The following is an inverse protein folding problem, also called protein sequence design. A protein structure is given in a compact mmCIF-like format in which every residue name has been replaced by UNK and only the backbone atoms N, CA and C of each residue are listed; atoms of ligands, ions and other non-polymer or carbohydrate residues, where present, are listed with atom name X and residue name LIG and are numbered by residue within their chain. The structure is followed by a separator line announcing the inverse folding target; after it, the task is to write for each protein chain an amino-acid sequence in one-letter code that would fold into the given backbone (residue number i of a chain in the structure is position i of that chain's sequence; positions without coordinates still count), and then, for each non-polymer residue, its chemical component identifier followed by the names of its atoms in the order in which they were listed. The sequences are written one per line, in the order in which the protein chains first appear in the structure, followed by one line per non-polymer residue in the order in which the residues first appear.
data_IF_170035491788
#
_entry.id   IF_170035491788
#
_cell.length_a   1.000
_cell.length_b   1.000
_cell.length_c   1.000
_cell.angle_alpha   90.00
_cell.angle_beta   90.00
_cell.angle_gamma   90.00
#
_symmetry.space_group_name_H-M   'P 1'
#
loop_
_entity.id
_entity.type
_entity.pdbx_description
1 polymer ?
#
# COMPACT_ATOMS: atom_id res chain seq x y z
N UNK A 1 -1.26 16.96 -14.75
CA UNK A 1 -0.39 17.77 -13.61
C UNK A 1 1.07 18.31 -14.49
N UNK A 2 1.06 19.97 -13.92
CA UNK A 2 2.98 19.83 -14.00
C UNK A 2 4.08 19.19 -13.14
N UNK A 3 4.77 19.09 -13.73
CA UNK A 3 5.83 18.47 -12.91
C UNK A 3 6.22 18.93 -11.77
N UNK A 4 5.82 20.73 -11.78
CA UNK A 4 6.54 21.54 -10.52
C UNK A 4 5.55 21.32 -9.56
N UNK A 5 4.44 20.28 -9.66
CA UNK A 5 3.55 19.97 -8.72
C UNK A 5 3.56 18.88 -8.10
N UNK A 6 3.92 18.31 -8.72
CA UNK A 6 4.04 16.77 -8.78
C UNK A 6 4.87 16.15 -7.58
N UNK A 7 6.07 16.99 -8.14
CA UNK A 7 7.89 17.05 -7.12
C UNK A 7 7.47 16.90 -5.66
N UNK A 8 6.87 18.61 -5.59
CA UNK A 8 6.64 18.64 -3.76
C UNK A 8 5.74 18.28 -3.64
N UNK A 9 4.68 17.70 -4.11
CA UNK A 9 3.08 16.63 -3.19
C UNK A 9 4.13 15.12 -3.17
N UNK A 10 5.12 14.71 -3.69
CA UNK A 10 5.56 13.62 -3.54
C UNK A 10 6.90 13.42 -1.85
N UNK A 11 7.12 14.86 -2.12
CA UNK A 11 8.31 15.52 -1.11
C UNK A 11 7.59 15.55 0.33
N UNK A 12 6.56 16.12 -0.28
CA UNK A 12 5.47 16.50 1.30
C UNK A 12 5.14 15.38 1.70
N UNK A 13 4.24 13.88 1.30
CA UNK A 13 3.91 12.71 1.68
C UNK A 13 4.95 12.37 2.29
N UNK A 14 6.69 12.09 1.72
CA UNK A 14 7.31 11.62 2.21
C UNK A 14 7.97 12.23 3.92
N UNK A 15 7.65 13.03 3.66
CA UNK A 15 7.69 14.34 5.14
C UNK A 15 6.82 14.07 5.98
N UNK A 16 5.41 13.93 5.75
CA UNK A 16 4.48 13.65 6.33
C UNK A 16 4.51 11.74 7.29
N UNK A 17 4.80 11.12 6.17
CA UNK A 17 5.10 9.85 6.88
C UNK A 17 6.39 9.45 7.51
N UNK A 18 7.62 10.27 7.55
CA UNK A 18 8.69 10.34 7.80
C UNK A 18 8.68 10.27 9.80
N UNK A 19 7.89 10.90 9.90
CA UNK A 19 7.24 10.60 11.98
C UNK A 19 6.77 9.43 11.99
N UNK A 20 6.27 8.78 11.59
CA UNK A 20 5.62 7.38 11.52
C UNK A 20 6.56 6.41 11.29
N UNK A 21 7.41 6.33 10.35
CA UNK A 21 8.78 5.74 10.18
C UNK A 21 9.54 5.62 11.44
N UNK A 22 9.92 6.87 11.86
CA UNK A 22 10.56 6.94 12.87
C UNK A 22 10.36 6.19 13.98
N UNK A 23 9.09 6.32 14.32
CA UNK A 23 8.71 5.84 15.93
C UNK A 23 8.82 4.50 15.68
N UNK A 24 8.29 3.70 13.90
CA UNK A 24 8.53 2.42 14.06
C UNK A 24 9.95 2.02 14.30
N UNK A 25 11.17 2.34 13.65
CA UNK A 25 12.41 2.36 13.75
C UNK A 25 12.67 2.34 15.10
N UNK A 26 12.16 3.36 15.85
CA UNK A 26 12.81 3.53 17.43
C UNK A 26 12.39 1.96 18.27
N UNK A 27 11.57 1.14 17.81
CA UNK A 27 11.55 0.01 18.80
C UNK A 27 12.76 -0.94 18.33
N UNK A 28 13.27 -1.07 17.31
CA UNK A 28 14.48 -1.76 16.63
C UNK A 28 15.72 -0.77 16.11
N UNK A 29 16.00 0.08 16.51
CA UNK A 29 17.44 0.82 14.95
C UNK A 29 18.05 -0.02 14.97
N UNK A 30 18.78 -1.42 15.28
CA UNK A 30 19.78 -1.90 14.70
C UNK A 30 18.94 -3.05 13.80
N UNK A 31 17.68 -3.15 13.74
CA UNK A 31 16.99 -3.89 12.81
C UNK A 31 16.65 -2.88 11.49
N UNK A 32 16.22 -2.18 11.88
CA UNK A 32 15.66 -0.62 10.94
C UNK A 32 17.05 -0.58 10.25
N UNK A 33 17.99 -0.05 10.47
CA UNK A 33 19.11 0.11 9.97
C UNK A 33 19.56 -0.86 9.04
N UNK A 34 19.49 -2.60 9.53
CA UNK A 34 20.26 -3.63 8.36
C UNK A 34 18.79 -3.66 7.05
N UNK A 35 17.59 -3.39 7.26
CA UNK A 35 16.71 -3.62 6.70
C UNK A 35 16.90 -2.56 5.57
N UNK A 36 17.03 -1.03 6.15
CA UNK A 36 17.34 0.16 5.32
C UNK A 36 18.48 -0.34 4.28
N UNK A 37 19.57 -0.56 4.70
CA UNK A 37 21.12 -1.07 4.57
C UNK A 37 20.75 -1.82 3.15
N UNK A 38 19.69 -3.08 3.43
CA UNK A 38 19.90 -4.10 2.91
C UNK A 38 18.89 -3.68 1.71
N UNK A 39 17.95 -2.54 1.64
CA UNK A 39 16.98 -1.89 0.30
C UNK A 39 17.73 -1.27 -0.64
N UNK A 40 18.77 -0.24 -0.15
CA UNK A 40 20.06 0.29 -0.49
C UNK A 40 20.52 -0.41 -1.40
N UNK A 41 21.48 -1.38 -0.59
CA UNK A 41 22.64 -2.35 -1.71
C UNK A 41 21.91 -2.80 -2.80
N UNK A 42 20.86 -3.27 -1.78
CA UNK A 42 19.83 -3.97 -3.63
C UNK A 42 19.93 -3.47 -4.18
N UNK A 43 19.11 -2.10 -4.06
CA UNK A 43 18.68 -0.85 -5.37
C UNK A 43 19.28 -0.83 -6.38
N UNK A 44 20.59 -0.68 -5.44
CA UNK A 44 21.81 0.22 -6.30
C UNK A 44 22.75 -0.61 -7.18
N UNK A 45 23.35 -1.58 -5.97
CA UNK A 45 23.79 -2.62 -6.87
C UNK A 45 23.66 -4.12 -6.64
N UNK A 46 22.42 -4.29 -6.91
CA UNK A 46 21.44 -5.42 -7.38
C UNK A 46 21.39 -5.73 -8.74
N UNK A 47 21.11 -6.63 -9.02
CA UNK A 47 21.20 -6.93 -10.57
C UNK A 47 20.16 -7.93 -11.11
N UNK A 48 19.11 -7.62 -11.97
CA UNK A 48 18.37 -8.71 -12.51
C UNK A 48 16.95 -8.90 -11.60
N UNK A 49 16.67 -9.73 -10.90
CA UNK A 49 15.66 -9.73 -9.52
C UNK A 49 15.98 -9.18 -8.57
N UNK A 50 17.07 -9.14 -8.15
CA UNK A 50 17.54 -8.67 -6.67
C UNK A 50 17.22 -7.22 -6.34
N UNK A 51 17.56 -6.15 -7.91
CA UNK A 51 16.99 -5.15 -8.16
C UNK A 51 15.63 -4.64 -8.24
N UNK A 52 14.93 -5.52 -8.78
CA UNK A 52 13.50 -5.64 -8.55
C UNK A 52 12.57 -5.63 -7.57
N UNK A 53 13.11 -6.36 -6.45
CA UNK A 53 12.56 -6.91 -5.28
C UNK A 53 13.22 -6.55 -4.22
N UNK A 54 14.08 -5.30 -3.97
CA UNK A 54 14.83 -4.66 -2.47
C UNK A 54 13.84 -4.38 -1.32
N UNK A 55 12.79 -4.48 -1.72
CA UNK A 55 11.46 -4.01 -0.04
C UNK A 55 11.75 -5.31 0.78
N UNK A 56 11.40 -6.32 -0.32
CA UNK A 56 11.22 -7.54 0.37
C UNK A 56 12.39 -8.61 0.56
N UNK A 57 13.56 -7.83 -0.09
CA UNK A 57 14.61 -8.39 0.52
C UNK A 57 15.07 -7.89 2.19
N UNK A 58 15.19 -6.65 1.74
CA UNK A 58 14.80 -5.60 3.23
C UNK A 58 14.18 -6.44 4.31
N UNK A 59 12.84 -6.84 4.16
CA UNK A 59 12.19 -7.40 4.92
C UNK A 59 12.50 -8.75 5.23
N UNK A 60 12.96 -9.99 4.03
CA UNK A 60 13.49 -10.97 5.05
C UNK A 60 14.65 -11.07 5.36
N UNK A 61 15.65 -10.22 5.28
CA UNK A 61 17.22 -9.98 5.96
C UNK A 61 17.08 -9.90 7.32
N UNK A 62 16.29 -8.53 7.39
CA UNK A 62 15.76 -7.89 8.53
C UNK A 62 15.36 -8.84 9.72
N UNK A 63 14.10 -9.63 8.72
CA UNK A 63 13.17 -10.49 9.60
C UNK A 63 14.16 -11.58 10.50
N UNK A 64 15.25 -12.22 9.39
CA UNK A 64 15.87 -13.07 9.39
C UNK A 64 16.94 -12.77 11.26
N UNK A 65 17.47 -11.66 10.41
CA UNK A 65 18.27 -11.07 12.08
C UNK A 65 17.35 -10.85 13.16
N UNK A 66 16.04 -10.20 13.21
CA UNK A 66 15.36 -10.67 14.37
C UNK A 66 14.91 -11.74 15.14
N UNK A 67 14.71 -12.66 13.98
CA UNK A 67 14.86 -14.25 14.67
C UNK A 67 15.90 -15.20 15.29
N UNK A 68 17.16 -14.50 14.72
CA UNK A 68 18.60 -15.35 15.05
C UNK A 68 18.82 -14.47 16.52
N UNK A 69 18.19 -13.09 16.61
CA UNK A 69 18.78 -12.12 18.03
C UNK A 69 17.44 -12.55 18.84
N UNK A 70 16.85 -13.10 18.69
CA UNK A 70 15.45 -13.81 19.77
C UNK A 70 14.38 -12.26 19.46
N UNK A 71 14.49 -11.58 19.01
CA UNK A 71 13.51 -10.48 19.02
C UNK A 71 11.99 -11.23 18.81
N UNK A 72 11.77 -11.94 17.87
CA UNK A 72 10.55 -12.87 16.94
C UNK A 72 10.25 -13.78 18.54
N UNK A 73 8.83 -12.71 18.68
CA UNK A 73 7.81 -14.10 19.97
C UNK A 73 7.06 -15.00 18.59
N UNK A 74 7.65 -15.74 18.57
CA UNK A 74 6.46 -17.49 18.07
C UNK A 74 5.25 -17.74 19.37
N UNK A 75 5.36 -17.52 19.96
CA UNK A 75 4.03 -17.84 21.00
C UNK A 75 2.92 -17.71 20.78
N UNK A 76 2.70 -16.73 19.53
CA UNK A 76 1.34 -16.12 19.25
C UNK A 76 1.21 -16.91 18.06
N UNK A 77 1.80 -17.89 17.19
CA UNK A 77 1.70 -18.84 16.34
C UNK A 77 1.13 -19.87 16.92
N UNK A 78 1.61 -20.45 17.79
CA UNK A 78 1.02 -21.91 18.62
C UNK A 78 -0.33 -21.69 19.24
N UNK A 79 -0.92 -20.35 19.17
CA UNK A 79 -2.08 -20.11 19.93
C UNK A 79 -3.18 -19.49 18.89
N UNK A 80 -2.68 -19.55 17.33
CA UNK A 80 -3.35 -19.17 16.08
C UNK A 80 -4.04 -20.42 15.59
N UNK A 81 -5.30 -20.07 15.76
CA UNK A 81 -6.04 -21.41 14.65
C UNK A 81 -5.52 -21.28 13.04
N UNK A 82 -4.91 -22.45 12.81
CA UNK A 82 -4.56 -22.94 11.33
C UNK A 82 -4.95 -22.65 10.22
N UNK A 83 -6.44 -22.40 10.46
CA UNK A 83 -7.91 -22.27 9.53
C UNK A 83 -8.71 -21.11 10.02
N UNK A 84 -9.07 -19.82 9.58
CA UNK A 84 -9.57 -18.95 10.18
C UNK A 84 -10.26 -18.01 9.25
N UNK A 85 -11.36 -17.27 9.62
CA UNK A 85 -11.61 -16.55 8.37
C UNK A 85 -10.77 -15.10 8.65
N UNK A 86 -10.28 -14.42 7.96
CA UNK A 86 -9.61 -13.42 8.42
C UNK A 86 -9.88 -11.82 8.84
N UNK A 87 -11.31 -12.07 9.06
CA UNK A 87 -12.14 -10.68 9.63
C UNK A 87 -12.98 -11.41 10.61
N UNK A 88 -13.38 -10.41 11.87
CA UNK A 88 -14.39 -10.84 12.51
C UNK A 88 -15.79 -9.77 12.62
N UNK A 89 -16.73 -10.17 12.61
CA UNK A 89 -18.01 -9.71 12.64
C UNK A 89 -17.79 -8.40 13.34
N UNK A 90 -16.64 -7.83 14.50
CA UNK A 90 -16.98 -6.54 15.23
C UNK A 90 -15.93 -5.76 14.27
N UNK A 91 -15.48 -6.28 13.19
CA UNK A 91 -14.37 -4.96 12.35
C UNK A 91 -15.00 -5.08 11.02
N UNK A 92 -15.79 -5.30 10.80
CA UNK A 92 -16.47 -5.49 9.82
C UNK A 92 -17.88 -3.80 9.25
N UNK A 93 -17.89 -3.35 8.51
CA UNK A 93 -19.12 -2.76 8.47
C UNK A 93 -20.24 -2.97 8.81
N UNK A 94 -20.47 -4.56 9.16
CA UNK A 94 -21.74 -5.15 9.71
C UNK A 94 -21.93 -4.41 11.55
N UNK A 95 -20.74 -4.29 12.15
CA UNK A 95 -21.04 -4.02 13.56
C UNK A 95 -21.33 -2.59 13.66
N UNK A 96 -21.39 -1.97 12.58
CA UNK A 96 -22.23 -0.05 12.55
C UNK A 96 -23.82 -0.54 13.00
N UNK A 97 -24.31 -1.48 12.20
CA UNK A 97 -25.60 -1.46 12.37
C UNK A 97 -25.91 -2.16 13.68
N UNK A 98 -25.14 -2.89 14.42
CA UNK A 98 -25.39 -3.07 16.39
C UNK A 98 -25.40 -2.07 17.31
N UNK A 99 -24.61 -0.79 17.04
CA UNK A 99 -24.02 0.20 18.17
C UNK A 99 -24.30 1.43 17.17
N UNK A 100 -25.34 1.79 16.44
CA UNK A 100 -25.59 3.21 15.59
C UNK A 100 -25.23 4.34 16.12
N UNK A 101 -24.36 4.85 16.70
CA UNK A 101 -24.34 6.12 16.57
C UNK A 101 -24.65 7.13 15.49
N UNK A 102 -25.29 7.94 15.04
CA UNK A 102 -25.63 8.48 13.78
C UNK A 102 -24.61 9.76 14.42
N UNK A 103 -24.20 10.20 15.16
CA UNK A 103 -23.21 11.51 15.58
C UNK A 103 -21.92 11.15 15.32
N UNK A 104 -21.26 9.82 15.29
CA UNK A 104 -20.23 9.36 15.16
C UNK A 104 -19.77 9.31 13.53
N UNK A 105 -21.07 8.12 12.89
CA UNK A 105 -21.18 8.02 11.59
C UNK A 105 -20.92 9.10 10.89
N UNK A 106 -22.08 10.62 11.11
CA UNK A 106 -21.69 11.30 10.11
C UNK A 106 -20.37 11.78 10.52
N UNK A 107 -19.53 12.09 11.60
CA UNK A 107 -18.95 12.79 11.93
C UNK A 107 -17.58 12.17 11.10
N UNK A 108 -17.32 10.74 10.88
CA UNK A 108 -16.78 9.90 10.17
C UNK A 108 -16.61 10.50 8.78
N UNK A 109 -17.94 10.78 8.32
CA UNK A 109 -18.42 10.65 6.92
C UNK A 109 -17.50 11.67 6.18
N UNK A 110 -18.03 13.11 7.15
CA UNK A 110 -17.35 14.21 6.55
C UNK A 110 -15.98 14.27 7.41
N UNK A 111 -15.34 13.45 8.26
CA UNK A 111 -13.56 13.62 7.60
C UNK A 111 -12.98 12.77 7.36
N UNK A 112 -13.81 11.82 6.57
CA UNK A 112 -13.09 10.73 5.59
C UNK A 112 -13.11 10.95 4.37
N UNK A 113 -14.94 11.66 3.45
CA UNK A 113 -14.53 12.22 2.19
C UNK A 113 -14.15 12.87 1.73
N UNK A 114 -13.54 14.27 2.53
CA UNK A 114 -12.29 14.56 1.65
C UNK A 114 -11.41 14.10 1.19
N UNK A 115 -10.83 13.23 2.04
CA UNK A 115 -9.58 11.82 1.62
C UNK A 115 -9.85 11.78 0.01
N UNK A 116 -10.63 10.63 -0.12
CA UNK A 116 -11.49 10.70 -1.66
C UNK A 116 -10.73 11.40 -2.97
N UNK A 117 -10.75 12.50 -2.79
CA UNK A 117 -10.12 13.56 -3.18
C UNK A 117 -8.49 13.16 -3.54
N UNK A 118 -7.96 12.85 -2.75
CA UNK A 118 -6.41 12.84 -2.92
C UNK A 118 -6.15 11.38 -3.50
N UNK A 119 -6.94 10.56 -3.19
CA UNK A 119 -7.12 9.03 -3.95
C UNK A 119 -7.21 9.08 -5.39
N UNK A 120 -8.51 10.05 -5.34
CA UNK A 120 -9.13 10.16 -7.08
C UNK A 120 -7.73 10.80 -7.87
N UNK A 121 -7.20 11.62 -7.61
CA UNK A 121 -6.08 12.41 -8.23
C UNK A 121 -5.02 11.42 -7.89
N UNK A 122 -4.39 10.83 -7.06
CA UNK A 122 -3.37 9.46 -7.66
C UNK A 122 -3.93 8.57 -8.37
N UNK A 123 -4.80 8.21 -8.32
CA UNK A 123 -5.69 7.05 -9.12
C UNK A 123 -5.52 7.54 -10.73
N UNK A 124 -5.61 8.85 -10.90
CA UNK A 124 -5.11 9.92 -12.28
C UNK A 124 -4.24 9.53 -12.54
N UNK A 125 -3.18 9.77 -11.84
CA UNK A 125 -1.99 10.12 -12.11
C UNK A 125 -1.02 8.62 -12.75
N UNK A 126 -1.77 7.70 -11.34
CA UNK A 126 -0.98 6.02 -11.91
C UNK A 126 -1.43 6.10 -13.11
N UNK A 127 -2.60 5.92 -13.50
CA UNK A 127 -3.36 5.56 -14.96
C UNK A 127 -2.29 6.23 -16.04
N UNK A 128 -2.22 7.78 -15.70
CA UNK A 128 -0.76 8.23 -16.97
C UNK A 128 -0.08 7.39 -16.56
N UNK A 129 0.53 7.29 -15.65
CA UNK A 129 1.72 6.47 -15.92
C UNK A 129 1.97 4.96 -16.03
N UNK A 130 0.94 4.21 -16.13
CA UNK A 130 0.48 2.66 -16.59
C UNK A 130 0.05 3.29 -18.49
N UNK A 131 -0.36 4.05 -18.86
CA UNK A 131 -0.65 4.46 -20.29
C UNK A 131 0.41 4.86 -20.79
N UNK A 132 1.31 4.99 -20.60
CA UNK A 132 2.88 5.40 -20.72
C UNK A 132 3.66 4.66 -20.88
N UNK A 133 3.41 3.59 -19.85
CA UNK A 133 4.39 2.41 -19.74
C UNK A 133 4.07 1.45 -20.87
N UNK A 134 2.68 1.04 -21.13
CA UNK A 134 2.04 0.27 -21.91
C UNK A 134 1.71 0.60 -23.18
N UNK A 135 2.16 1.78 -23.53
CA UNK A 135 2.10 2.28 -24.91
C UNK A 135 0.23 2.64 -25.21
N UNK A 136 -0.89 2.45 -23.91
CA UNK A 136 -2.14 2.04 -24.18
C UNK A 136 -2.58 3.76 -23.46
N UNK A 137 -3.50 3.91 -23.97
CA UNK A 137 -4.37 5.14 -23.91
C UNK A 137 -5.55 4.56 -22.77
N UNK A 138 -5.27 4.60 -21.49
CA UNK A 138 -6.19 3.58 -21.01
C UNK A 138 -7.08 4.84 -19.86
N UNK A 139 -6.70 6.38 -20.38
CA UNK A 139 -8.03 7.53 -19.84
C UNK A 139 -9.07 7.07 -20.73
N UNK A 140 -8.73 6.70 -22.24
CA UNK A 140 -10.11 7.24 -23.09
C UNK A 140 -10.66 5.54 -23.17
N UNK A 141 -9.60 4.06 -23.01
CA UNK A 141 -9.95 2.95 -23.56
C UNK A 141 -9.42 2.19 -22.39
N UNK A 142 -10.30 1.12 -21.06
CA UNK A 142 -11.96 1.25 -20.81
C UNK A 142 -11.90 2.68 -20.58
N UNK A 143 -11.29 3.99 -20.13
CA UNK A 143 -11.94 5.63 -19.95
C UNK A 143 -11.96 4.95 -18.12
N UNK A 144 -11.46 6.53 -17.89
CA UNK A 144 -11.07 6.65 -16.34
C UNK A 144 -12.20 6.62 -15.71
N UNK A 145 -13.74 6.16 -16.14
CA UNK A 145 -14.59 6.71 -15.14
C UNK A 145 -14.88 5.09 -15.13
N UNK A 146 -14.43 4.71 -15.90
CA UNK A 146 -14.40 2.43 -15.22
C UNK A 146 -13.33 1.80 -14.72
N UNK A 147 -11.83 2.88 -14.46
CA UNK A 147 -11.32 2.39 -13.72
C UNK A 147 -11.32 3.12 -12.16
N UNK A 148 -11.85 4.70 -12.43
CA UNK A 148 -12.06 5.10 -10.96
C UNK A 148 -13.29 3.66 -9.80
N UNK A 149 -14.76 3.21 -11.49
CA UNK A 149 -15.59 2.85 -10.38
C UNK A 149 -14.85 1.16 -9.90
N UNK A 150 -13.65 1.27 -10.22
CA UNK A 150 -13.34 -0.03 -9.81
C UNK A 150 -12.53 -0.60 -8.73
N UNK A 151 -11.82 0.74 -8.80
CA UNK A 151 -11.09 0.99 -7.59
C UNK A 151 -12.23 1.50 -6.12
N UNK A 152 -13.06 2.33 -6.80
CA UNK A 152 -14.40 2.69 -6.01
C UNK A 152 -15.15 1.18 -5.25
N UNK A 153 -15.50 0.71 -6.01
CA UNK A 153 -15.65 -0.52 -5.95
C UNK A 153 -15.10 -1.54 -4.88
N UNK A 154 -13.97 -1.98 -5.63
CA UNK A 154 -13.01 -2.85 -4.68
C UNK A 154 -12.71 -2.52 -2.97
N UNK A 155 -12.51 -1.05 -3.21
CA UNK A 155 -12.45 -0.48 -1.92
C UNK A 155 -13.54 -0.71 -0.95
N UNK A 156 -15.01 -0.42 -1.33
CA UNK A 156 -16.30 -0.45 -0.64
C UNK A 156 -16.45 -2.54 -0.55
N UNK A 157 -15.93 -2.91 -1.30
CA UNK A 157 -15.50 -4.70 -0.91
C UNK A 157 -15.06 -4.87 0.13
N UNK A 158 -13.58 -4.09 0.07
CA UNK A 158 -12.82 -4.29 0.97
C UNK A 158 -13.67 -4.15 2.53
N UNK A 159 -14.25 -2.64 2.60
CA UNK A 159 -15.14 -2.24 3.74
C UNK A 159 -15.70 -3.30 4.43
N UNK A 160 -16.40 -4.14 3.36
CA UNK A 160 -17.75 -4.91 3.95
C UNK A 160 -16.56 -5.87 4.58
N UNK A 161 -15.22 -6.81 4.58
CA UNK A 161 -14.65 -6.87 5.76
C UNK A 161 -13.40 -6.60 6.39
N UNK A 162 -13.97 -5.23 6.62
CA UNK A 162 -13.15 -4.50 7.58
C UNK A 162 -11.76 -4.30 7.28
N UNK A 163 -11.64 -4.60 6.31
CA UNK A 163 -10.19 -3.82 5.19
C UNK A 163 -10.00 -2.19 5.21
N UNK A 164 -9.07 -1.74 5.32
CA UNK A 164 -9.08 -0.66 4.91
C UNK A 164 -8.99 0.05 3.56
N UNK A 165 -9.54 1.11 3.26
CA UNK A 165 -9.39 2.00 2.06
C UNK A 165 -8.41 0.79 1.11
N UNK A 166 -8.51 0.67 -0.40
CA UNK A 166 -8.03 0.50 -0.91
C UNK A 166 -7.16 1.80 -1.77
N UNK A 167 -6.04 1.98 -2.33
CA UNK A 167 -5.48 2.71 -3.58
C UNK A 167 -4.61 1.95 -4.26
N UNK A 168 -4.51 2.76 -5.71
CA UNK A 168 -3.68 2.25 -6.57
C UNK A 168 -2.15 2.27 -6.30
N UNK A 169 -1.53 1.23 -6.67
CA UNK A 169 0.03 0.70 -6.24
C UNK A 169 0.83 1.59 -7.03
N UNK A 170 1.35 2.66 -7.34
CA UNK A 170 2.34 3.50 -8.54
C UNK A 170 3.51 2.28 -8.64
N UNK A 171 3.65 1.71 -7.71
CA UNK A 171 5.33 0.87 -7.46
C UNK A 171 4.70 0.14 -8.29
N UNK A 172 3.91 -1.04 -8.67
CA UNK A 172 3.47 -2.24 -9.77
C UNK A 172 4.10 -1.36 -11.07
N UNK A 173 3.65 -0.25 -11.56
CA UNK A 173 4.00 0.46 -12.62
C UNK A 173 6.00 0.62 -12.94
N UNK A 174 6.37 0.67 -12.13
CA UNK A 174 7.89 -0.01 -12.36
C UNK A 174 8.51 -1.57 -11.96
N UNK A 175 7.42 -1.99 -11.76
CA UNK A 175 7.71 -3.70 -12.09
C UNK A 175 7.34 -4.13 -13.68
N UNK A 176 5.96 -3.57 -14.16
CA UNK A 176 5.63 -3.59 -15.30
C UNK A 176 7.09 -2.68 -16.15
N UNK A 177 7.36 -2.05 -16.28
CA UNK A 177 8.47 -1.38 -16.85
C UNK A 177 9.56 -2.02 -16.87
N UNK A 178 9.88 -3.11 -16.19
CA UNK A 178 10.94 -3.67 -15.90
C UNK A 178 10.77 -5.23 -16.73
N UNK A 179 9.30 -5.64 -16.35
CA UNK A 179 9.28 -7.33 -17.18
C UNK A 179 8.53 -7.01 -18.17
N UNK A 180 8.44 -6.19 -18.89
CA UNK A 180 7.65 -5.56 -20.12
C UNK A 180 6.32 -6.64 -20.16
N UNK A 181 5.79 -7.41 -19.04
CA UNK A 181 4.53 -7.47 -19.13
C UNK A 181 3.41 -6.99 -18.96
N UNK A 182 2.49 -6.96 -19.85
CA UNK A 182 1.59 -6.07 -19.75
C UNK A 182 0.30 -7.29 -20.42
N UNK A 183 0.35 -8.23 -20.56
CA UNK A 183 -1.05 -9.36 -20.68
C UNK A 183 -1.65 -9.05 -19.12
N UNK A 184 -3.18 -8.32 -19.28
CA UNK A 184 -3.83 -8.51 -18.40
C UNK A 184 -4.02 -10.10 -17.73
N UNK A 185 -3.53 -11.21 -18.70
CA UNK A 185 -4.36 -12.40 -18.05
C UNK A 185 -2.83 -12.57 -17.46
N UNK A 186 -1.80 -12.08 -16.77
CA UNK A 186 -1.05 -12.72 -16.08
C UNK A 186 -0.54 -11.80 -14.94
#
# INVERSE_FOLDING_TARGET
FPPLVTGPMIIAIGLVLSGSAIQNCASNWPLAIVALATVIISSVWGKGIVRIIPILLGVIVSYALAVVTGEVDFAAMNDAAWIGLPFSREQTVLAVFDNMDTTFLVSTIIAIMPIAIATIMEHIGDMCAISSTVGKDFLKEPGLHRTLMGDGLATALASLFGAPANTTYGENTGVLNLTKVFDPAV
#
